data_IF_577627145009
#
_entry.id   IF_577627145009
#
_cell.length_a   1.000
_cell.length_b   1.000
_cell.length_c   1.000
_cell.angle_alpha   90.00
_cell.angle_beta   90.00
_cell.angle_gamma   90.00
#
_symmetry.space_group_name_H-M   'P 1'
#
loop_
_entity.id
_entity.type
_entity.pdbx_description
1 polymer ?
#
# COMPACT_ATOMS: atom_id res chain seq x y z
N UNK A 1 0.65 -23.00 2.96
CA UNK A 1 0.91 -22.00 2.35
C UNK A 1 2.07 -21.00 2.24
N UNK A 2 3.14 -21.22 1.33
CA UNK A 2 4.38 -20.83 0.88
C UNK A 2 3.83 -19.24 1.51
N UNK A 3 5.21 -18.55 2.24
CA UNK A 3 4.85 -17.27 2.48
C UNK A 3 4.71 -16.13 1.72
N UNK A 4 5.24 -16.62 0.28
CA UNK A 4 5.30 -15.89 -0.89
C UNK A 4 4.14 -16.02 -1.64
N UNK A 5 2.98 -16.89 -1.49
CA UNK A 5 1.96 -16.16 -2.10
C UNK A 5 1.18 -15.57 -0.88
N UNK A 6 1.10 -15.61 0.54
CA UNK A 6 0.65 -14.35 1.08
C UNK A 6 1.47 -13.69 0.84
N UNK A 7 2.40 -13.31 0.64
CA UNK A 7 3.22 -12.18 0.13
C UNK A 7 2.19 -11.46 -1.15
N UNK A 8 2.34 -12.28 -1.91
CA UNK A 8 1.52 -11.54 -3.44
C UNK A 8 0.21 -11.47 -3.44
N UNK A 9 -0.48 -12.36 -2.70
CA UNK A 9 -1.67 -11.99 -2.10
C UNK A 9 -1.84 -10.37 -1.74
N UNK A 10 -1.03 -9.96 -0.51
CA UNK A 10 -1.38 -8.73 0.40
C UNK A 10 -0.75 -7.44 -0.86
N UNK A 11 0.19 -7.49 -1.84
CA UNK A 11 0.59 -6.50 -2.82
C UNK A 11 -0.58 -6.28 -3.72
N UNK A 12 -1.23 -7.61 -4.13
CA UNK A 12 -1.44 -7.35 -5.52
C UNK A 12 -3.54 -6.77 -4.73
N UNK A 13 -3.65 -7.06 -3.47
CA UNK A 13 -4.80 -6.46 -2.78
C UNK A 13 -4.58 -4.96 -2.62
N UNK A 14 -2.78 -4.43 -2.01
CA UNK A 14 -2.94 -3.51 -1.89
C UNK A 14 -2.90 -2.61 -3.02
N UNK A 15 -1.97 -3.40 -4.25
CA UNK A 15 -1.94 -2.58 -5.53
C UNK A 15 -3.65 -1.80 -5.85
N UNK A 16 -4.52 -3.45 -5.71
CA UNK A 16 -5.99 -2.48 -6.55
C UNK A 16 -6.30 -1.55 -5.42
N UNK A 17 -6.68 -1.42 -4.23
CA UNK A 17 -7.12 -0.85 -3.41
C UNK A 17 -6.51 0.57 -3.48
N UNK A 18 -4.86 0.97 -3.90
CA UNK A 18 -4.46 2.09 -4.17
C UNK A 18 -4.86 2.84 -5.76
N UNK A 19 -4.77 1.72 -6.78
CA UNK A 19 -5.53 2.14 -8.39
C UNK A 19 -6.24 1.78 -8.28
N UNK A 20 -7.24 1.67 -7.50
CA UNK A 20 -9.14 1.36 -8.05
C UNK A 20 -10.00 2.52 -8.22
N UNK A 21 -9.14 4.06 -8.08
CA UNK A 21 -9.52 5.47 -8.36
C UNK A 21 -8.79 5.96 -8.60
N UNK A 22 -8.83 7.48 -9.52
CA UNK A 22 -7.69 8.29 -9.33
C UNK A 22 -7.48 9.44 -8.09
N UNK A 23 -8.75 9.43 -6.95
CA UNK A 23 -8.53 10.04 -5.75
C UNK A 23 -7.83 8.94 -5.11
N UNK A 24 -7.77 7.57 -4.99
CA UNK A 24 -7.07 6.90 -4.44
C UNK A 24 -5.68 6.77 -4.47
N UNK A 25 -5.09 6.72 -5.85
CA UNK A 25 -3.91 6.82 -6.65
C UNK A 25 -3.52 8.44 -5.94
N UNK A 26 -3.92 9.56 -6.09
CA UNK A 26 -3.75 11.01 -5.87
C UNK A 26 -3.00 10.86 -4.09
N UNK A 27 -4.31 10.01 -3.19
CA UNK A 27 -3.74 10.01 -1.87
C UNK A 27 -2.68 9.06 -1.67
N UNK A 28 -2.17 7.95 -2.62
CA UNK A 28 -1.09 7.40 -2.02
C UNK A 28 0.06 8.42 -2.57
N UNK A 29 -0.11 8.63 -3.73
CA UNK A 29 1.05 9.57 -4.07
C UNK A 29 1.61 10.85 -3.34
N UNK A 30 0.75 11.64 -2.64
CA UNK A 30 0.54 12.34 -1.26
C UNK A 30 1.37 11.95 -0.32
N UNK A 31 0.71 10.74 0.01
CA UNK A 31 1.48 9.53 1.01
C UNK A 31 3.15 9.40 0.45
N UNK A 32 2.98 8.62 -0.43
CA UNK A 32 4.39 8.19 -1.02
C UNK A 32 5.76 9.33 -1.62
N UNK A 33 4.93 10.70 -1.33
CA UNK A 33 6.42 11.54 -1.99
C UNK A 33 6.82 12.46 -0.54
N UNK A 34 6.53 11.92 0.75
CA UNK A 34 6.94 11.60 2.18
C UNK A 34 8.41 11.02 2.66
N UNK A 35 7.93 9.93 1.47
CA UNK A 35 8.89 8.89 1.43
C UNK A 35 9.97 8.92 0.60
N UNK A 36 9.83 10.15 0.01
CA UNK A 36 10.99 10.47 -1.50
C UNK A 36 12.03 9.32 -1.52
N UNK A 37 13.27 8.83 -0.40
CA UNK A 37 13.98 7.48 -0.80
C UNK A 37 13.58 6.12 -0.81
N UNK A 38 12.39 5.61 -0.90
CA UNK A 38 12.16 4.54 -0.84
C UNK A 38 11.39 4.05 -2.05
N UNK A 39 11.46 3.05 -2.64
CA UNK A 39 11.10 2.23 -3.88
C UNK A 39 9.06 2.13 -3.44
N UNK A 40 8.73 2.52 -4.95
CA UNK A 40 7.09 2.19 -4.85
C UNK A 40 6.72 1.49 -3.77
N UNK A 41 7.46 0.10 -4.57
CA UNK A 41 6.63 -1.37 -3.25
C UNK A 41 7.40 -0.89 -1.75
N UNK A 42 8.24 -0.25 -1.18
CA UNK A 42 8.16 0.26 0.22
C UNK A 42 7.33 1.43 0.85
N UNK A 43 6.57 2.22 -0.15
CA UNK A 43 6.32 2.99 0.24
C UNK A 43 4.47 2.09 0.63
N UNK A 44 3.87 1.68 -0.54
CA UNK A 44 3.16 0.70 -0.57
C UNK A 44 2.90 -0.55 0.28
N UNK A 45 3.81 -0.75 0.61
CA UNK A 45 3.84 -1.58 2.46
C UNK A 45 4.06 -0.74 3.50
N UNK A 46 4.26 0.23 3.68
CA UNK A 46 3.91 1.24 4.54
C UNK A 46 2.70 1.83 4.61
N UNK A 47 2.55 2.39 3.14
CA UNK A 47 0.73 2.94 3.33
C UNK A 47 -0.74 1.94 4.04
N UNK A 48 -0.30 0.63 3.71
CA UNK A 48 -1.03 -0.72 4.28
C UNK A 48 -1.15 -1.37 5.27
N UNK A 49 -0.05 -1.19 6.09
CA UNK A 49 0.40 -1.00 7.72
C UNK A 49 -0.53 0.18 8.16
N UNK A 50 -0.48 1.60 7.78
CA UNK A 50 -1.12 2.20 8.42
C UNK A 50 -2.63 2.54 8.20
N UNK A 51 -2.98 2.04 7.19
CA UNK A 51 -4.57 1.75 7.08
C UNK A 51 -4.90 0.67 8.01
N UNK A 52 -4.17 -1.04 7.74
CA UNK A 52 -4.82 -1.50 8.76
C UNK A 52 -4.97 -1.28 10.10
N UNK A 53 -4.35 -0.08 10.90
CA UNK A 53 -4.12 0.19 11.86
C UNK A 53 -5.15 1.14 12.63
N UNK A 54 -5.61 1.86 11.18
CA UNK A 54 -6.57 2.70 10.98
C UNK A 54 -7.73 2.37 11.50
N UNK A 55 -8.15 1.14 10.87
CA UNK A 55 -8.98 0.50 10.91
C UNK A 55 -9.47 -0.79 11.80
N UNK A 56 -8.84 -0.45 12.84
CA UNK A 56 -9.37 -1.57 14.24
C UNK A 56 -9.32 -0.28 15.59
N UNK A 57 -8.69 1.08 15.28
CA UNK A 57 -9.39 2.03 16.06
C UNK A 57 -11.15 2.81 15.55
#
# INVERSE_FOLDING_TARGET
MEESVRLQIIYETAVSMVTRTPEAWAEYLRFASRFYKYPFDNALLRSVRTNIESAWM
#
